data_IF_184144591485
#
_entry.id   IF_184144591485
#
_cell.length_a   1.000
_cell.length_b   1.000
_cell.length_c   1.000
_cell.angle_alpha   90.00
_cell.angle_beta   90.00
_cell.angle_gamma   90.00
#
_symmetry.space_group_name_H-M   'P 1'
#
loop_
_entity.id
_entity.type
_entity.pdbx_description
1 polymer ?
#
# COMPACT_ATOMS: atom_id res chain seq x y z
N UNK A 1 36.31 -8.74 68.88
CA UNK A 1 36.46 -7.65 69.48
C UNK A 1 37.75 -6.64 68.55
N UNK A 2 37.32 -5.74 68.44
CA UNK A 2 36.36 -4.07 68.49
C UNK A 2 35.98 -3.56 67.91
N UNK A 3 35.33 -3.06 68.03
CA UNK A 3 34.33 -2.13 66.90
C UNK A 3 35.74 -0.55 67.35
N UNK A 4 35.52 0.17 66.07
CA UNK A 4 36.06 1.78 66.09
C UNK A 4 35.68 2.40 64.96
N UNK A 5 34.77 3.40 65.32
CA UNK A 5 33.55 3.93 64.63
C UNK A 5 34.63 5.23 64.01
N UNK A 6 34.21 5.86 62.56
CA UNK A 6 33.64 7.15 62.50
C UNK A 6 34.83 7.75 61.54
N UNK A 7 34.37 8.50 60.40
CA UNK A 7 33.63 9.37 60.22
C UNK A 7 33.12 9.60 59.02
N UNK A 8 31.85 10.43 59.04
CA UNK A 8 31.06 10.59 57.56
C UNK A 8 31.92 11.38 56.80
N UNK A 9 31.55 11.82 55.80
CA UNK A 9 31.74 12.98 54.63
C UNK A 9 30.76 13.11 53.44
N UNK A 10 29.66 13.32 53.65
CA UNK A 10 29.00 14.38 52.76
C UNK A 10 29.45 13.52 51.06
N UNK A 11 28.36 13.49 50.27
CA UNK A 11 28.02 13.75 48.77
C UNK A 11 26.80 13.84 47.91
N UNK A 12 26.70 14.23 47.65
CA UNK A 12 25.40 14.73 46.95
C UNK A 12 24.10 14.03 46.34
N UNK A 13 23.09 13.69 46.33
CA UNK A 13 22.75 13.11 45.64
C UNK A 13 22.43 13.62 43.72
N UNK A 14 22.92 13.16 43.06
CA UNK A 14 22.68 13.11 41.66
C UNK A 14 21.77 12.48 41.86
N UNK A 15 20.47 12.78 41.85
CA UNK A 15 19.26 12.27 41.16
C UNK A 15 19.21 12.80 39.95
N UNK A 16 20.26 12.03 38.96
CA UNK A 16 19.89 12.28 37.29
C UNK A 16 18.53 11.74 36.88
N UNK A 17 17.71 13.09 36.88
CA UNK A 17 16.60 13.19 36.17
C UNK A 17 16.54 12.35 34.70
N UNK A 18 16.07 11.26 34.41
CA UNK A 18 16.26 11.10 33.01
C UNK A 18 14.83 11.65 32.81
N UNK A 19 15.34 12.64 31.62
CA UNK A 19 14.03 13.14 30.70
C UNK A 19 13.92 12.30 30.15
N UNK A 20 13.19 11.34 30.21
CA UNK A 20 12.87 10.80 29.07
C UNK A 20 11.85 11.80 28.00
N UNK A 21 12.52 12.28 27.01
CA UNK A 21 11.79 13.43 26.15
C UNK A 21 11.21 12.59 25.21
N UNK A 22 9.90 12.26 25.20
CA UNK A 22 8.83 11.38 24.38
C UNK A 22 9.42 11.63 23.08
N UNK A 23 9.99 11.43 21.83
CA UNK A 23 10.12 12.23 21.00
C UNK A 23 9.25 11.38 19.83
N UNK A 24 8.28 12.62 18.91
CA UNK A 24 7.01 12.60 18.54
C UNK A 24 7.62 11.42 17.18
N UNK A 25 7.07 10.21 17.19
CA UNK A 25 7.19 9.25 15.92
C UNK A 25 6.02 9.24 14.95
N UNK A 26 6.15 9.45 14.21
CA UNK A 26 5.55 9.13 12.51
C UNK A 26 5.86 7.85 12.18
N UNK A 27 4.74 6.58 12.18
CA UNK A 27 5.14 5.35 11.57
C UNK A 27 4.23 5.44 9.74
N UNK A 28 5.03 5.52 8.92
CA UNK A 28 4.44 4.98 7.54
C UNK A 28 2.83 4.03 7.83
N UNK A 29 2.17 4.21 7.09
CA UNK A 29 0.47 3.48 7.22
C UNK A 29 0.05 4.09 5.82
N UNK A 30 -1.10 3.17 5.35
CA UNK A 30 -2.59 3.34 4.85
C UNK A 30 -3.64 4.09 5.73
N UNK A 31 -4.39 4.46 4.99
CA UNK A 31 -5.85 4.86 5.23
C UNK A 31 -6.43 3.51 5.88
N UNK A 32 -7.11 3.77 7.20
CA UNK A 32 -8.20 3.64 8.08
C UNK A 32 -9.66 3.15 7.38
N UNK A 33 -10.35 2.11 6.97
CA UNK A 33 -11.73 2.46 6.17
C UNK A 33 -12.60 3.90 6.38
N UNK A 34 -12.38 4.41 7.97
CA UNK A 34 -13.07 5.66 8.26
C UNK A 34 -12.41 7.08 7.53
N UNK A 35 -11.01 6.99 7.36
CA UNK A 35 -10.41 8.10 6.38
C UNK A 35 -10.27 7.92 5.20
N UNK A 36 -11.07 6.98 4.26
CA UNK A 36 -11.55 6.73 2.41
C UNK A 36 -12.49 7.45 2.69
N UNK A 37 -11.76 8.58 1.93
CA UNK A 37 -13.58 9.40 1.44
C UNK A 37 -14.05 8.50 -0.55
N UNK A 38 -15.86 9.06 -0.69
CA UNK A 38 -15.78 7.85 -1.98
C UNK A 38 -15.89 8.91 -2.33
N UNK A 39 -15.83 8.70 -3.98
CA UNK A 39 -15.33 9.66 -4.86
C UNK A 39 -14.10 10.50 -4.72
N UNK A 40 -13.22 10.77 -3.77
CA UNK A 40 -11.76 10.67 -3.95
C UNK A 40 -11.03 10.11 -4.36
N UNK A 41 -9.94 10.43 -5.77
CA UNK A 41 -8.61 10.22 -6.75
C UNK A 41 -7.84 10.34 -5.58
N UNK A 42 -7.21 9.20 -5.48
CA UNK A 42 -5.71 9.18 -4.72
C UNK A 42 -4.12 9.29 -5.54
N UNK A 43 -3.45 9.81 -5.45
CA UNK A 43 -2.43 10.04 -6.83
C UNK A 43 -1.07 9.36 -6.20
N UNK A 44 -0.54 8.12 -6.86
CA UNK A 44 0.43 7.36 -6.39
C UNK A 44 1.58 7.46 -7.08
N UNK A 45 2.70 8.11 -6.23
CA UNK A 45 3.78 8.55 -6.00
C UNK A 45 5.25 7.85 -5.85
N UNK A 46 6.31 7.75 -5.90
CA UNK A 46 6.75 8.13 -7.76
C UNK A 46 6.27 6.91 -8.30
N UNK A 47 6.58 7.57 -9.77
CA UNK A 47 6.35 6.37 -10.58
C UNK A 47 7.29 5.37 -10.67
N UNK A 48 6.72 3.79 -11.69
CA UNK A 48 7.51 2.81 -11.67
C UNK A 48 7.94 2.76 -12.96
N UNK A 49 9.29 2.94 -13.82
CA UNK A 49 9.99 2.36 -15.19
C UNK A 49 10.09 1.17 -15.15
N UNK A 50 9.21 0.69 -16.21
CA UNK A 50 9.38 -0.81 -15.82
C UNK A 50 10.46 -1.30 -17.09
N UNK A 51 11.54 -2.68 -16.65
CA UNK A 51 12.66 -2.55 -16.99
C UNK A 51 12.43 -4.27 -17.84
N UNK A 52 13.40 -4.50 -18.42
CA UNK A 52 13.33 -5.62 -18.95
C UNK A 52 14.00 -7.09 -18.02
N UNK A 53 14.29 -6.80 -16.99
CA UNK A 53 14.04 -7.70 -15.61
C UNK A 53 12.75 -7.73 -14.93
N UNK A 54 12.03 -6.65 -15.01
CA UNK A 54 10.62 -6.73 -14.65
C UNK A 54 9.83 -7.64 -15.02
N UNK A 55 10.21 -7.62 -16.45
CA UNK A 55 9.47 -8.28 -17.57
C UNK A 55 10.23 -10.37 -17.64
N UNK A 56 11.10 -10.37 -17.42
CA UNK A 56 12.15 -11.70 -17.15
C UNK A 56 11.41 -12.42 -15.87
N UNK A 57 11.87 -11.47 -14.82
CA UNK A 57 11.68 -12.06 -13.54
C UNK A 57 10.08 -12.40 -13.41
N UNK A 58 9.32 -11.55 -13.31
CA UNK A 58 7.70 -11.71 -13.56
C UNK A 58 7.43 -12.74 -14.29
N UNK A 59 7.29 -12.91 -16.17
CA UNK A 59 7.31 -13.87 -16.77
C UNK A 59 7.77 -14.92 -15.93
N UNK A 60 9.03 -15.72 -16.05
CA UNK A 60 9.32 -16.60 -15.46
C UNK A 60 8.97 -17.25 -14.06
N UNK A 61 8.54 -16.22 -13.42
CA UNK A 61 8.37 -16.68 -11.81
C UNK A 61 6.96 -17.09 -11.68
N UNK A 62 5.79 -16.57 -12.52
CA UNK A 62 4.08 -16.94 -12.91
C UNK A 62 4.58 -18.49 -14.06
N UNK A 63 5.55 -18.66 -14.40
CA UNK A 63 5.00 -19.68 -15.77
C UNK A 63 4.39 -19.50 -17.09
N UNK A 64 4.85 -18.00 -17.59
CA UNK A 64 3.84 -17.78 -18.28
C UNK A 64 4.75 -17.57 -19.31
N UNK A 65 4.82 -18.86 -20.38
CA UNK A 65 5.79 -19.25 -21.42
C UNK A 65 5.41 -18.28 -22.88
N UNK A 66 3.79 -17.67 -22.69
CA UNK A 66 3.92 -16.43 -24.06
C UNK A 66 5.14 -15.89 -24.75
N UNK A 67 5.38 -15.95 -25.96
CA UNK A 67 6.62 -15.94 -26.45
C UNK A 67 6.50 -13.85 -26.57
N UNK A 68 5.17 -13.24 -26.58
CA UNK A 68 4.82 -11.86 -26.25
C UNK A 68 5.61 -11.36 -25.34
N UNK A 69 6.01 -11.75 -24.02
CA UNK A 69 6.61 -11.83 -23.46
C UNK A 69 8.68 -11.74 -23.62
N UNK A 70 8.67 -12.76 -24.10
CA UNK A 70 10.23 -12.96 -23.65
C UNK A 70 10.91 -13.63 -25.05
N UNK A 71 10.41 -13.82 -26.08
CA UNK A 71 11.14 -14.11 -27.58
C UNK A 71 11.09 -12.71 -28.34
N UNK A 72 12.22 -12.44 -28.67
CA UNK A 72 12.39 -10.83 -29.40
C UNK A 72 12.06 -11.74 -30.99
N UNK A 73 12.45 -12.75 -30.94
CA UNK A 73 12.76 -12.84 -32.63
C UNK A 73 11.20 -13.00 -32.84
N UNK A 74 10.74 -13.95 -32.23
CA UNK A 74 9.00 -14.44 -32.34
C UNK A 74 8.39 -12.63 -32.45
N UNK A 75 8.70 -11.73 -31.70
CA UNK A 75 8.18 -10.59 -31.37
C UNK A 75 8.21 -9.75 -32.52
N UNK A 76 9.43 -9.85 -33.75
CA UNK A 76 9.97 -8.97 -34.21
C UNK A 76 8.82 -9.44 -35.57
N UNK A 77 8.13 -10.93 -35.58
CA UNK A 77 7.40 -11.09 -36.77
C UNK A 77 5.91 -10.03 -36.07
N UNK A 78 5.50 -9.99 -35.05
CA UNK A 78 4.39 -9.66 -34.65
C UNK A 78 3.89 -7.89 -35.30
N UNK A 79 2.78 -7.16 -35.24
CA UNK A 79 3.00 -5.61 -34.96
C UNK A 79 3.31 -4.66 -33.76
N UNK A 80 4.12 -5.18 -32.70
CA UNK A 80 4.45 -4.72 -32.00
C UNK A 80 6.07 -4.51 -32.43
N UNK A 81 6.79 -5.57 -32.72
CA UNK A 81 8.10 -5.37 -33.00
C UNK A 81 9.18 -5.88 -31.63
N UNK A 82 8.52 -6.01 -30.74
CA UNK A 82 9.39 -6.35 -29.52
C UNK A 82 8.37 -7.03 -28.48
N UNK A 83 8.97 -7.60 -27.68
CA UNK A 83 8.38 -7.89 -26.54
C UNK A 83 7.22 -6.95 -25.98
N UNK A 84 6.63 -7.24 -25.31
CA UNK A 84 5.60 -6.70 -24.45
C UNK A 84 5.91 -6.88 -23.06
N UNK A 85 5.47 -6.02 -21.97
CA UNK A 85 5.73 -6.29 -20.57
C UNK A 85 4.45 -7.25 -20.24
N UNK A 86 4.52 -7.91 -19.43
CA UNK A 86 3.39 -8.69 -19.18
C UNK A 86 2.53 -8.35 -18.36
N UNK A 87 0.96 -8.35 -18.67
CA UNK A 87 0.08 -7.40 -18.10
C UNK A 87 -0.13 -7.72 -16.64
N UNK A 88 0.27 -9.15 -16.21
CA UNK A 88 -0.48 -9.47 -15.22
C UNK A 88 0.73 -8.64 -13.86
N UNK A 89 2.33 -8.64 -14.58
CA UNK A 89 2.72 -7.35 -14.01
C UNK A 89 2.63 -6.15 -13.44
N UNK A 90 2.33 -5.43 -14.83
CA UNK A 90 1.37 -3.91 -14.76
C UNK A 90 0.23 -4.26 -14.00
N UNK A 91 -0.40 -5.56 -13.72
CA UNK A 91 -1.84 -4.77 -13.18
C UNK A 91 -1.12 -5.54 -11.67
N UNK A 92 -0.09 -6.07 -11.30
CA UNK A 92 0.64 -5.89 -10.00
C UNK A 92 1.06 -4.98 -9.20
N UNK A 93 1.51 -3.87 -10.52
CA UNK A 93 2.67 -3.10 -9.99
C UNK A 93 1.53 -1.76 -9.73
N UNK A 94 0.54 -2.14 -10.18
CA UNK A 94 -1.14 -0.90 -10.21
C UNK A 94 -1.46 -0.76 -9.02
N UNK A 95 -1.78 -1.85 -8.33
CA UNK A 95 -1.97 -2.47 -6.90
C UNK A 95 -0.86 -1.79 -6.02
N UNK A 96 0.30 -2.58 -6.28
CA UNK A 96 1.51 -2.54 -5.31
C UNK A 96 1.55 -1.04 -5.03
N UNK A 97 1.91 0.23 -6.35
CA UNK A 97 1.90 1.60 -5.92
C UNK A 97 0.93 2.43 -5.12
N UNK A 98 -0.09 1.66 -4.87
CA UNK A 98 -1.32 1.78 -3.63
C UNK A 98 -1.17 1.72 -2.36
N UNK A 99 -0.12 0.78 -2.02
CA UNK A 99 -0.36 -0.12 -0.90
C UNK A 99 0.07 1.14 0.06
N UNK A 100 1.28 1.61 0.16
CA UNK A 100 1.63 3.07 1.15
C UNK A 100 0.88 3.53 1.05
N UNK A 101 0.12 4.30 0.25
CA UNK A 101 -1.08 5.01 0.62
C UNK A 101 -2.49 4.84 1.35
N UNK A 102 -2.80 3.48 0.41
CA UNK A 102 -4.39 2.89 1.35
C UNK A 102 -4.30 1.96 1.96
N UNK A 103 -3.12 1.09 1.97
CA UNK A 103 -3.39 -0.56 2.48
C UNK A 103 -2.85 -0.84 3.35
N UNK A 104 -1.36 0.25 3.45
CA UNK A 104 -0.70 -0.69 4.37
C UNK A 104 -0.78 -0.56 5.73
N UNK A 105 -0.88 -1.94 6.24
CA UNK A 105 -1.14 -1.94 7.92
C UNK A 105 -2.78 -1.81 7.89
N UNK A 106 -3.82 -1.31 6.99
CA UNK A 106 -4.86 -1.26 7.34
C UNK A 106 -6.02 -2.59 6.57
N UNK A 107 -4.96 -3.06 5.51
CA UNK A 107 -6.31 -3.69 4.90
C UNK A 107 -6.23 -5.41 5.53
N UNK A 108 -7.22 -6.01 5.29
CA UNK A 108 -7.19 -7.40 6.28
C UNK A 108 -7.52 -8.42 5.16
N UNK A 109 -8.18 -8.21 3.94
CA UNK A 109 -8.13 -8.80 3.09
C UNK A 109 -8.48 -8.16 1.18
N UNK A 110 -8.08 -9.13 0.74
CA UNK A 110 -7.81 -8.41 -0.65
C UNK A 110 -9.28 -9.78 -1.27
N UNK A 111 -10.48 -8.98 -1.53
CA UNK A 111 -12.03 -9.87 -1.95
C UNK A 111 -11.66 -10.23 -3.11
N UNK A 112 -11.08 -9.42 -4.25
CA UNK A 112 -11.14 -10.16 -5.34
C UNK A 112 -11.17 -8.55 -6.35
N UNK A 113 -11.02 -9.11 -7.92
CA UNK A 113 -11.30 -7.96 -8.27
C UNK A 113 -12.32 -8.69 -9.64
N UNK A 114 -13.48 -7.36 -10.05
CA UNK A 114 -14.89 -7.33 -10.58
C UNK A 114 -14.26 -7.24 -12.35
N UNK A 115 -13.53 -6.35 -12.62
CA UNK A 115 -13.03 -5.83 -13.66
C UNK A 115 -11.21 -5.51 -14.02
N UNK A 116 -11.14 -5.55 -15.09
CA UNK A 116 -9.55 -5.66 -15.24
C UNK A 116 -9.07 -5.49 -16.49
N UNK A 117 -8.54 -4.16 -17.22
CA UNK A 117 -8.45 -4.27 -18.12
C UNK A 117 -7.43 -3.40 -18.83
N UNK A 118 -6.81 -3.54 -19.85
CA UNK A 118 -5.52 -3.11 -20.62
C UNK A 118 -5.62 -2.35 -21.71
N UNK A 119 -5.66 -1.94 -22.02
CA UNK A 119 -6.09 -0.95 -23.20
C UNK A 119 -5.16 -0.41 -23.97
N UNK A 120 -3.65 -0.14 -23.74
CA UNK A 120 -2.85 0.22 -24.39
C UNK A 120 -1.19 -0.66 -23.94
N UNK A 121 -0.01 -1.19 -24.69
CA UNK A 121 0.43 -2.18 -24.60
C UNK A 121 1.48 -1.11 -23.29
N UNK A 122 1.94 -1.93 -22.55
CA UNK A 122 3.20 -1.60 -21.92
C UNK A 122 4.90 -1.97 -22.38
N UNK A 123 5.47 -1.04 -22.39
CA UNK A 123 6.79 -1.56 -23.40
C UNK A 123 8.08 -1.43 -22.26
N UNK A 124 9.28 -1.85 -22.65
CA UNK A 124 10.50 -1.82 -22.20
C UNK A 124 10.20 -0.36 -21.80
N UNK A 125 11.61 0.21 -20.73
CA UNK A 125 11.16 1.67 -20.47
C UNK A 125 10.33 2.89 -20.02
N UNK A 126 9.48 1.91 -20.30
CA UNK A 126 7.89 2.48 -20.08
C UNK A 126 7.56 2.76 -18.35
N UNK A 127 6.98 4.34 -18.13
CA UNK A 127 6.63 4.61 -16.55
C UNK A 127 5.68 4.71 -16.63
N UNK A 128 5.21 3.89 -15.51
CA UNK A 128 4.07 3.86 -15.11
C UNK A 128 3.26 4.54 -13.46
N UNK A 129 2.27 5.63 -13.58
CA UNK A 129 2.02 6.26 -12.36
C UNK A 129 0.12 5.83 -12.51
N UNK A 130 -0.07 6.06 -10.77
CA UNK A 130 -0.92 5.05 -10.89
C UNK A 130 -1.89 6.13 -9.59
N UNK A 131 -3.17 6.06 -10.14
CA UNK A 131 -4.23 6.54 -9.51
C UNK A 131 -5.59 5.60 -8.70
N UNK A 132 -5.92 6.20 -7.97
CA UNK A 132 -7.24 5.32 -6.87
C UNK A 132 -8.33 5.51 -6.40
N UNK A 133 -9.71 5.77 -7.80
CA UNK A 133 -10.60 6.26 -6.92
C UNK A 133 -11.44 5.23 -6.21
N UNK A 134 -12.15 5.77 -4.75
CA UNK A 134 -12.91 5.02 -4.08
C UNK A 134 -14.43 5.20 -4.83
N UNK A 135 -14.88 4.20 -5.48
CA UNK A 135 -16.02 3.94 -6.19
C UNK A 135 -17.53 4.08 -4.95
N UNK A 136 -16.68 3.04 -3.68
CA UNK A 136 -17.95 2.77 -2.69
C UNK A 136 -17.45 2.18 -1.77
N UNK A 137 -17.87 2.33 -0.48
CA UNK A 137 -17.01 1.93 0.96
C UNK A 137 -18.65 1.52 1.61
N UNK A 138 -18.64 0.90 2.42
CA UNK A 138 -19.39 0.35 3.33
C UNK A 138 -19.19 -0.38 4.62
N UNK A 139 -19.91 -0.20 5.80
CA UNK A 139 -19.33 -1.14 7.16
C UNK A 139 -19.94 -2.47 6.26
N UNK A 140 -19.09 -3.68 7.21
CA UNK A 140 -19.22 -4.77 7.19
C UNK A 140 -20.61 -5.33 8.04
N UNK A 141 -21.03 -6.22 7.91
CA UNK A 141 -22.71 -6.51 8.67
C UNK A 141 -22.02 -7.50 9.09
N UNK A 142 -20.89 -8.29 9.07
CA UNK A 142 -20.30 -9.72 10.13
C UNK A 142 -19.42 -9.67 10.37
N UNK A 143 -18.44 -8.09 10.94
CA UNK A 143 -16.83 -8.13 11.16
C UNK A 143 -17.31 -6.39 11.50
N UNK A 144 -17.92 -6.40 13.05
CA UNK A 144 -17.99 -5.26 13.62
C UNK A 144 -16.21 -4.38 13.58
N UNK A 145 -16.40 -3.15 13.44
CA UNK A 145 -15.05 -2.18 13.04
C UNK A 145 -14.00 -2.58 12.03
N UNK A 146 -15.01 -3.48 10.67
CA UNK A 146 -14.40 -3.42 9.66
C UNK A 146 -15.44 -2.87 8.17
N UNK A 147 -14.90 -2.20 7.02
CA UNK A 147 -15.54 -2.24 6.25
C UNK A 147 -14.99 -2.81 5.05
N UNK A 148 -16.06 -2.60 3.88
CA UNK A 148 -15.27 -2.79 2.59
C UNK A 148 -15.31 -1.80 1.92
N UNK A 149 -14.34 -1.63 1.23
CA UNK A 149 -14.23 -0.61 -0.29
C UNK A 149 -14.10 -1.05 -1.06
N UNK A 150 -14.65 -0.28 -2.27
CA UNK A 150 -14.13 -0.58 -3.53
C UNK A 150 -13.14 0.34 -4.51
N UNK A 151 -12.44 0.28 -4.80
CA UNK A 151 -11.58 0.89 -5.37
C UNK A 151 -11.29 0.73 -6.95
N UNK A 152 -11.63 1.91 -7.51
CA UNK A 152 -10.88 2.06 -9.51
C UNK A 152 -9.68 2.09 -9.35
N UNK A 153 -8.91 1.45 -9.13
CA UNK A 153 -7.26 1.22 -9.80
C UNK A 153 -6.73 1.70 -11.04
N UNK A 154 -6.09 2.88 -11.59
CA UNK A 154 -5.87 2.99 -12.69
C UNK A 154 -4.45 3.49 -13.19
N UNK A 155 -4.05 2.86 -14.02
CA UNK A 155 -2.47 3.36 -14.75
C UNK A 155 -2.70 4.27 -15.79
N UNK A 156 -1.34 4.68 -15.77
CA UNK A 156 -0.97 5.72 -17.29
C UNK A 156 0.67 5.49 -17.17
N UNK A 157 0.90 5.08 -18.69
CA UNK A 157 2.38 5.57 -18.93
C UNK A 157 2.71 7.60 -18.84
N UNK A 158 4.56 7.27 -18.92
CA UNK A 158 5.11 9.10 -19.22
C UNK A 158 4.33 9.91 -20.47
N UNK A 159 3.25 9.17 -21.01
CA UNK A 159 2.73 10.02 -22.07
C UNK A 159 1.04 10.27 -21.70
N UNK A 160 0.52 9.71 -20.57
CA UNK A 160 -0.96 10.03 -19.89
C UNK A 160 -1.60 9.08 -20.70
N UNK A 161 -1.48 7.87 -21.29
CA UNK A 161 -2.07 6.79 -21.81
C UNK A 161 -2.41 6.00 -21.01
N UNK A 162 -3.51 5.37 -21.12
CA UNK A 162 -4.36 4.78 -20.05
C UNK A 162 -3.68 3.07 -20.59
N UNK A 163 -2.77 2.22 -19.56
CA UNK A 163 -2.05 1.10 -19.64
C UNK A 163 -3.23 -0.04 -18.79
N UNK A 164 -3.20 0.42 -17.74
CA UNK A 164 -4.42 -0.42 -17.35
C UNK A 164 -5.45 -0.19 -16.28
N UNK A 165 -6.40 -0.68 -15.99
CA UNK A 165 -7.68 -0.37 -15.32
C UNK A 165 -7.69 -1.27 -14.65
N UNK A 166 -8.16 -1.45 -13.30
CA UNK A 166 -8.95 -2.44 -12.70
C UNK A 166 -10.11 -1.76 -11.49
N UNK A 167 -11.20 -2.69 -11.04
CA UNK A 167 -12.05 -2.77 -10.00
C UNK A 167 -11.97 -3.62 -8.86
N UNK A 168 -11.20 -2.86 -7.69
CA UNK A 168 -11.02 -3.76 -6.90
C UNK A 168 -11.58 -3.94 -5.56
N UNK A 169 -11.92 -4.77 -4.38
CA UNK A 169 -12.42 -5.15 -3.16
C UNK A 169 -11.70 -5.71 -2.31
N UNK A 170 -11.72 -4.53 -1.17
CA UNK A 170 -10.79 -5.16 -0.37
C UNK A 170 -11.98 -4.94 1.24
N UNK A 171 -11.22 -5.70 2.14
CA UNK A 171 -11.84 -5.34 3.52
C UNK A 171 -10.88 -5.03 4.52
N UNK A 172 -11.31 -3.73 4.91
CA UNK A 172 -10.06 -2.95 5.43
C UNK A 172 -10.60 -2.81 7.26
N UNK A 173 -9.76 -2.64 8.01
CA UNK A 173 -9.83 -2.15 9.65
C UNK A 173 -10.30 -0.86 9.69
N UNK A 174 -11.34 -0.40 10.43
CA UNK A 174 -11.71 1.06 11.07
C UNK A 174 -10.47 1.16 12.26
N UNK A 175 -10.88 2.47 12.23
CA UNK A 175 -10.19 3.04 13.63
C UNK A 175 -10.32 2.36 14.86
N UNK A 176 -9.38 1.69 15.99
CA UNK A 176 -9.78 0.93 16.58
C UNK A 176 -10.41 2.25 17.55
N UNK A 177 -9.64 3.33 17.67
CA UNK A 177 -10.21 4.57 18.75
C UNK A 177 -11.72 4.92 18.96
N UNK A 178 -12.33 4.24 18.22
CA UNK A 178 -13.62 5.33 17.91
C UNK A 178 -14.63 4.21 18.91
N UNK A 179 -14.32 3.31 19.50
CA UNK A 179 -15.06 2.39 20.25
C UNK A 179 -14.61 2.66 22.06
N UNK A 180 -14.26 3.96 22.12
CA UNK A 180 -14.20 4.16 23.34
C UNK A 180 -14.90 5.69 24.28
N UNK A 181 -15.49 6.25 23.00
CA UNK A 181 -16.22 7.13 23.94
C UNK A 181 -17.94 6.55 23.92
N UNK A 182 -18.03 5.78 24.65
CA UNK A 182 -19.34 5.61 24.76
C UNK A 182 -20.25 7.08 25.94
N UNK A 183 -21.40 7.18 26.06
CA UNK A 183 -21.66 8.62 26.44
C UNK A 183 -21.45 8.50 28.51
N UNK A 184 -21.03 8.71 29.01
CA UNK A 184 -20.65 8.74 30.40
C UNK A 184 -22.44 8.58 31.01
N UNK A 185 -22.35 7.92 31.81
CA UNK A 185 -23.76 7.90 32.48
C UNK A 185 -23.75 9.13 33.67
N UNK A 186 -24.96 9.70 33.12
CA UNK A 186 -25.87 11.20 33.12
C UNK A 186 -25.82 10.88 35.10
N UNK A 187 -24.99 10.67 35.97
CA UNK A 187 -25.16 10.42 37.28
C UNK A 187 -26.21 11.72 37.92
N UNK A 188 -27.85 11.84 37.92
CA UNK A 188 -28.37 12.66 38.56
C UNK A 188 -29.38 11.66 39.29
#
# INVERSE_FOLDING_TARGET
MTETTGPETSGAETTGTEQTSTERRITQRGLWFDELEQGVVYEHRPGRTMTETDNVLFTTLTMNPQPLHLDRAWSETTEFGEPLMNSMHTLATMVGLSVGQLTLGTIVANLGFSEVTFPAPVRHGDTIYCETRVLDKRASQSRPGQGIATFEHQARNQHGEVVARAVRKVLMQGRQDASAEAPGEASA
#
